data_IF_929868737802
#
_entry.id   IF_929868737802
#
_cell.length_a   1.000
_cell.length_b   1.000
_cell.length_c   1.000
_cell.angle_alpha   90.00
_cell.angle_beta   90.00
_cell.angle_gamma   90.00
#
_symmetry.space_group_name_H-M   'P 1'
#
loop_
_entity.id
_entity.type
_entity.pdbx_description
1 polymer ?
#
# COMPACT_ATOMS: atom_id res chain seq x y z
N UNK A 1 -2.13 27.87 13.98
CA UNK A 1 -0.56 27.69 14.85
C UNK A 1 0.50 27.19 14.41
N UNK A 2 0.48 26.52 13.50
CA UNK A 2 2.06 25.78 12.66
C UNK A 2 2.75 26.16 11.93
N UNK A 3 2.38 27.63 11.57
CA UNK A 3 3.85 28.68 10.94
C UNK A 3 4.62 29.19 11.26
N UNK A 4 4.11 29.17 12.85
CA UNK A 4 5.60 30.05 13.67
C UNK A 4 6.55 29.06 14.32
N UNK A 5 7.05 28.23 13.59
CA UNK A 5 7.96 27.28 14.71
C UNK A 5 8.58 26.92 13.97
N UNK A 6 8.55 26.95 12.11
CA UNK A 6 9.50 27.04 11.40
C UNK A 6 11.06 28.16 11.22
N UNK A 7 10.73 28.95 12.04
CA UNK A 7 11.66 30.75 12.19
C UNK A 7 12.89 30.16 12.81
N UNK A 8 12.74 29.44 14.06
CA UNK A 8 13.51 29.67 15.16
C UNK A 8 14.75 29.12 15.21
N UNK A 9 14.78 28.08 14.53
CA UNK A 9 16.26 26.81 14.36
C UNK A 9 17.20 27.39 13.58
N UNK A 10 17.29 28.32 12.53
CA UNK A 10 18.34 29.06 11.76
C UNK A 10 19.20 30.29 12.30
N UNK A 11 18.83 30.86 13.18
CA UNK A 11 20.02 31.96 13.62
C UNK A 11 20.64 31.62 14.95
N UNK A 12 21.69 31.20 14.91
CA UNK A 12 22.67 30.92 16.42
C UNK A 12 23.86 30.68 15.72
N UNK A 13 24.60 31.71 14.94
CA UNK A 13 25.70 31.98 14.38
C UNK A 13 26.38 33.25 13.99
N UNK A 14 26.70 34.23 14.40
CA UNK A 14 27.28 35.48 13.84
C UNK A 14 27.44 36.56 14.74
N UNK A 15 28.33 37.24 14.74
CA UNK A 15 29.07 38.12 15.96
C UNK A 15 28.08 39.57 15.30
N UNK A 16 28.00 40.42 16.32
CA UNK A 16 27.74 41.65 17.05
C UNK A 16 28.42 42.76 15.87
N UNK A 17 27.43 43.86 15.57
CA UNK A 17 28.04 45.13 15.47
C UNK A 17 27.04 46.73 15.57
N UNK A 18 27.00 47.21 16.47
CA UNK A 18 25.89 48.46 16.52
C UNK A 18 24.94 48.86 15.53
N UNK A 19 24.36 49.76 16.80
CA UNK A 19 23.04 50.38 16.52
C UNK A 19 22.48 50.95 15.16
N UNK A 20 21.20 50.97 14.98
CA UNK A 20 20.55 52.29 14.10
C UNK A 20 19.45 52.17 14.61
N UNK A 21 18.81 53.13 15.70
CA UNK A 21 17.04 53.66 15.66
C UNK A 21 16.36 54.77 14.42
N UNK A 22 15.52 54.21 13.88
CA UNK A 22 14.06 55.28 13.78
C UNK A 22 13.11 55.06 13.19
N UNK A 23 12.03 55.68 14.23
CA UNK A 23 10.58 55.39 13.18
C UNK A 23 10.71 56.59 12.56
N UNK A 24 9.34 55.95 11.31
CA UNK A 24 8.49 57.06 10.62
C UNK A 24 8.56 56.28 9.24
N UNK A 25 7.82 56.31 8.52
CA UNK A 25 6.44 56.90 8.35
C UNK A 25 4.81 55.76 7.79
N UNK A 26 4.22 56.20 8.45
CA UNK A 26 3.08 55.87 7.63
C UNK A 26 2.30 56.12 5.98
N UNK A 27 1.35 55.53 5.89
CA UNK A 27 0.63 55.77 4.72
C UNK A 27 0.84 56.18 3.12
N UNK A 28 1.03 55.75 2.00
CA UNK A 28 0.52 56.86 1.07
C UNK A 28 -0.61 55.46 -0.02
N UNK A 29 -1.80 55.93 -0.39
CA UNK A 29 -2.25 55.45 -1.60
C UNK A 29 -1.83 55.10 -2.54
N UNK A 30 -1.35 54.34 -3.23
CA UNK A 30 -1.09 53.68 -4.85
C UNK A 30 -1.92 52.58 -5.22
N UNK A 31 -3.21 53.07 -5.60
CA UNK A 31 -4.15 51.96 -6.59
C UNK A 31 -3.34 51.96 -8.25
N UNK A 32 -2.41 51.01 -8.34
CA UNK A 32 -1.99 50.89 -9.65
C UNK A 32 -2.43 49.39 -10.24
N UNK A 33 -3.42 49.55 -11.24
CA UNK A 33 -4.01 48.27 -12.41
C UNK A 33 -2.85 47.33 -12.95
N UNK A 34 -2.93 46.14 -12.38
CA UNK A 34 -1.84 45.31 -13.13
C UNK A 34 -2.67 44.90 -14.42
N UNK A 35 -1.90 45.97 -15.42
CA UNK A 35 -2.11 45.91 -16.91
C UNK A 35 -0.75 45.30 -17.06
N UNK A 36 -0.44 43.84 -17.92
CA UNK A 36 0.25 43.51 -18.95
C UNK A 36 1.66 43.43 -18.31
N UNK A 37 2.26 42.60 -18.19
CA UNK A 37 3.22 42.06 -18.34
C UNK A 37 3.04 40.85 -19.43
N UNK A 38 3.47 41.10 -20.89
CA UNK A 38 3.43 39.73 -21.88
C UNK A 38 4.59 38.92 -21.35
N UNK A 39 4.64 38.05 -20.55
CA UNK A 39 5.53 36.79 -20.35
C UNK A 39 5.60 35.85 -21.72
N UNK A 40 6.76 36.47 -22.09
CA UNK A 40 7.21 34.79 -23.29
C UNK A 40 7.36 34.14 -22.56
N UNK A 41 6.88 32.53 -22.30
CA UNK A 41 7.16 31.61 -21.72
C UNK A 41 7.80 30.68 -23.09
N UNK A 42 8.84 29.56 -22.59
CA UNK A 42 9.48 28.85 -23.22
C UNK A 42 9.36 27.77 -22.92
N UNK A 43 8.73 26.59 -24.12
CA UNK A 43 8.63 25.18 -23.72
C UNK A 43 9.31 24.26 -24.46
N UNK A 44 10.11 23.61 -23.66
CA UNK A 44 11.45 22.88 -24.23
C UNK A 44 10.60 21.64 -24.64
N UNK A 45 10.60 21.13 -25.74
CA UNK A 45 10.54 19.92 -26.19
C UNK A 45 11.32 19.21 -26.03
N UNK A 46 11.31 17.44 -25.43
CA UNK A 46 12.26 16.58 -25.98
C UNK A 46 12.94 15.95 -26.92
N UNK A 47 12.85 16.98 -28.30
CA UNK A 47 13.35 17.14 -29.06
C UNK A 47 14.02 18.12 -30.12
N UNK A 48 14.44 19.05 -28.88
CA UNK A 48 15.08 19.94 -28.87
C UNK A 48 15.40 21.00 -29.75
N UNK A 49 13.44 21.40 -30.32
CA UNK A 49 13.58 22.22 -31.43
C UNK A 49 12.68 23.33 -30.60
N UNK A 50 13.13 24.71 -30.54
CA UNK A 50 12.35 25.87 -29.90
C UNK A 50 11.26 26.36 -31.11
N UNK A 51 9.64 26.72 -30.59
CA UNK A 51 8.79 26.73 -31.23
C UNK A 51 8.34 28.18 -30.39
N UNK A 52 7.64 29.39 -30.79
CA UNK A 52 7.28 30.60 -30.32
C UNK A 52 5.55 30.54 -30.62
N UNK A 53 4.83 30.61 -29.68
CA UNK A 53 3.76 31.02 -29.70
C UNK A 53 2.98 31.87 -29.05
N UNK A 54 2.29 32.93 -29.57
CA UNK A 54 1.24 33.84 -29.21
C UNK A 54 -0.49 32.98 -29.30
N UNK A 55 -0.64 33.41 -27.87
CA UNK A 55 -2.06 33.31 -28.04
C UNK A 55 -3.07 34.07 -27.80
N UNK A 56 -3.71 34.41 -29.21
CA UNK A 56 -5.04 35.18 -29.35
C UNK A 56 -5.88 34.25 -28.64
N UNK A 57 -7.24 34.72 -27.73
CA UNK A 57 -8.94 34.63 -26.99
C UNK A 57 -9.34 34.05 -27.78
N UNK A 58 -10.33 33.00 -27.31
CA UNK A 58 -11.64 32.72 -27.41
C UNK A 58 -12.45 31.52 -27.41
N UNK A 59 -12.79 30.59 -26.62
CA UNK A 59 -13.55 29.30 -26.46
C UNK A 59 -14.18 28.93 -25.17
N UNK A 60 -15.14 28.99 -25.70
CA UNK A 60 -16.99 28.25 -24.19
C UNK A 60 -16.54 27.58 -23.36
N UNK A 61 -16.83 27.49 -22.09
CA UNK A 61 -16.99 26.79 -21.04
C UNK A 61 -18.18 25.69 -21.54
N UNK A 62 -17.89 24.17 -21.43
CA UNK A 62 -18.94 23.46 -21.25
C UNK A 62 -18.80 22.81 -20.01
N UNK A 63 -19.81 22.21 -19.16
CA UNK A 63 -20.10 21.75 -18.15
C UNK A 63 -19.50 20.17 -18.09
N UNK A 64 -19.07 19.98 -16.94
CA UNK A 64 -18.06 18.53 -15.75
C UNK A 64 -19.72 18.16 -15.47
N UNK A 65 -19.81 16.79 -16.72
CA UNK A 65 -20.90 15.93 -16.14
C UNK A 65 -19.99 15.20 -15.19
N UNK A 66 -20.22 15.24 -14.25
CA UNK A 66 -19.69 13.97 -12.83
C UNK A 66 -20.94 12.58 -13.24
N UNK A 67 -20.01 12.03 -13.86
CA UNK A 67 -20.87 10.59 -13.87
C UNK A 67 -20.54 10.08 -12.41
N UNK A 68 -21.50 9.76 -11.39
CA UNK A 68 -21.55 8.61 -10.65
C UNK A 68 -22.13 7.62 -11.08
N UNK A 69 -20.99 5.76 -10.82
CA UNK A 69 -21.54 4.97 -11.55
C UNK A 69 -22.04 4.13 -10.23
N UNK A 70 -23.62 3.62 -10.06
CA UNK A 70 -24.06 3.41 -9.47
C UNK A 70 -23.89 1.70 -9.60
N UNK A 71 -23.41 0.84 -8.59
CA UNK A 71 -23.53 -0.52 -8.86
C UNK A 71 -25.05 -1.17 -8.14
N UNK A 72 -25.54 -1.94 -9.70
CA UNK A 72 -26.91 -2.88 -9.17
C UNK A 72 -26.78 -4.20 -8.11
N UNK A 73 -27.35 -4.30 -7.24
CA UNK A 73 -27.69 -5.22 -6.33
C UNK A 73 -28.30 -6.80 -7.53
N UNK A 74 -27.78 -7.84 -7.54
CA UNK A 74 -28.46 -9.18 -7.85
C UNK A 74 -28.53 -10.04 -6.86
N UNK A 75 -29.75 -10.76 -6.43
CA UNK A 75 -30.40 -11.15 -5.61
C UNK A 75 -30.28 -12.78 -6.00
N UNK A 76 -29.92 -13.69 -5.78
CA UNK A 76 -30.07 -14.86 -5.52
C UNK A 76 -30.45 -15.90 -4.08
N UNK A 77 -31.25 -16.74 -4.80
CA UNK A 77 -32.21 -17.50 -3.68
C UNK A 77 -31.68 -18.61 -3.41
N UNK A 78 -32.65 -18.79 -2.25
CA UNK A 78 -31.88 -19.95 -1.38
C UNK A 78 -32.26 -21.64 -1.65
N UNK A 79 -31.48 -22.88 -1.37
CA UNK A 79 -31.97 -24.01 -1.23
C UNK A 79 -31.24 -25.11 -0.12
N UNK A 80 -32.12 -25.78 0.48
CA UNK A 80 -31.75 -26.70 1.73
C UNK A 80 -31.62 -27.77 1.37
N UNK A 81 -30.45 -28.58 2.48
CA UNK A 81 -30.44 -29.71 2.69
C UNK A 81 -29.04 -29.91 3.62
N UNK A 82 -29.77 -30.44 4.86
CA UNK A 82 -29.80 -31.81 5.98
C UNK A 82 -28.40 -31.97 5.85
N UNK A 83 -28.85 -32.01 7.42
CA UNK A 83 -27.57 -32.78 8.31
C UNK A 83 -27.27 -34.21 8.24
N UNK A 84 -26.64 -35.14 9.02
CA UNK A 84 -26.48 -35.27 10.48
C UNK A 84 -25.22 -35.79 10.59
N UNK A 85 -24.20 -36.05 11.79
CA UNK A 85 -24.65 -36.16 13.20
C UNK A 85 -23.31 -36.09 13.89
N UNK A 86 -23.47 -35.67 15.56
CA UNK A 86 -22.31 -35.70 16.21
C UNK A 86 -21.81 -37.16 16.43
N UNK A 87 -20.59 -37.23 16.78
CA UNK A 87 -19.74 -38.02 17.65
C UNK A 87 -18.40 -37.68 18.31
N UNK A 88 -18.27 -36.96 19.69
CA UNK A 88 -17.28 -36.47 21.09
C UNK A 88 -17.44 -38.43 21.20
N UNK A 89 -16.58 -38.27 22.20
CA UNK A 89 -15.56 -37.55 22.87
C UNK A 89 -13.98 -38.10 23.36
N UNK A 90 -13.45 -37.44 23.86
CA UNK A 90 -12.20 -38.32 24.97
C UNK A 90 -10.92 -37.04 25.11
N UNK A 91 -11.10 -36.20 26.39
CA UNK A 91 -10.57 -35.61 27.12
C UNK A 91 -8.77 -36.39 27.29
N UNK A 92 -8.05 -34.90 27.88
CA UNK A 92 -7.05 -34.95 28.89
C UNK A 92 -6.28 -33.59 28.71
N UNK A 93 -6.86 -33.10 29.95
CA UNK A 93 -5.55 -32.52 30.66
C UNK A 93 -4.50 -31.95 30.94
N UNK A 94 -5.18 -30.16 31.51
CA UNK A 94 -3.87 -29.56 31.51
C UNK A 94 -2.43 -29.95 32.33
N UNK A 95 -1.43 -29.10 32.27
CA UNK A 95 -0.23 -28.95 33.00
C UNK A 95 0.43 -27.78 32.66
N UNK A 96 0.25 -26.65 33.73
CA UNK A 96 1.38 -25.29 33.16
C UNK A 96 2.85 -25.39 33.48
N UNK A 97 3.85 -25.28 32.75
CA UNK A 97 4.77 -24.73 33.23
C UNK A 97 5.48 -24.31 32.29
N UNK A 98 6.06 -22.86 33.25
CA UNK A 98 6.59 -21.43 32.17
C UNK A 98 8.49 -22.04 31.54
N UNK A 99 8.71 -21.81 30.67
CA UNK A 99 10.47 -21.78 30.34
C UNK A 99 10.08 -20.93 28.73
N UNK A 100 10.64 -19.78 28.72
CA UNK A 100 11.25 -19.43 27.36
C UNK A 100 11.91 -19.39 26.21
N UNK A 101 11.15 -20.04 25.05
CA UNK A 101 11.85 -20.18 23.81
C UNK A 101 12.04 -19.43 22.65
N UNK A 102 12.29 -18.74 21.93
CA UNK A 102 12.92 -18.04 20.77
C UNK A 102 12.64 -19.05 19.90
N UNK A 103 10.92 -19.09 19.57
CA UNK A 103 11.31 -19.90 18.00
C UNK A 103 11.82 -19.87 16.71
N UNK A 104 13.19 -20.37 16.39
CA UNK A 104 13.45 -20.31 15.11
C UNK A 104 12.76 -21.80 14.69
N UNK A 105 12.32 -21.48 13.21
CA UNK A 105 11.90 -21.94 12.18
C UNK A 105 10.67 -23.04 11.95
N UNK A 106 9.03 -22.77 11.64
CA UNK A 106 8.53 -22.75 11.02
C UNK A 106 8.40 -22.65 9.29
N UNK A 107 9.15 -23.04 8.44
CA UNK A 107 8.80 -23.44 6.98
C UNK A 107 7.28 -23.52 7.23
N UNK A 108 6.41 -22.95 6.86
CA UNK A 108 5.05 -22.85 6.38
C UNK A 108 4.21 -24.54 5.46
N UNK A 109 3.62 -25.44 6.18
CA UNK A 109 3.59 -26.54 5.28
C UNK A 109 2.77 -26.08 4.38
N UNK A 110 2.76 -26.92 3.40
CA UNK A 110 2.07 -27.36 1.98
C UNK A 110 0.55 -27.08 2.63
N UNK A 111 -0.26 -25.86 1.71
CA UNK A 111 -1.72 -25.35 1.69
C UNK A 111 -2.34 -26.78 1.63
N UNK A 112 -2.24 -27.80 1.19
CA UNK A 112 -3.04 -28.79 0.86
C UNK A 112 -3.18 -29.52 1.99
N UNK A 113 -2.87 -29.68 3.10
CA UNK A 113 -3.15 -30.68 4.33
C UNK A 113 -3.24 -29.62 5.93
N UNK A 114 -4.05 -28.77 5.48
CA UNK A 114 -4.87 -28.12 7.08
C UNK A 114 -5.75 -28.90 7.69
N UNK A 115 -6.29 -29.53 8.25
CA UNK A 115 -7.92 -29.69 8.90
C UNK A 115 -7.38 -28.87 9.99
N UNK A 116 -7.60 -27.69 9.83
CA UNK A 116 -8.03 -26.55 10.26
C UNK A 116 -9.20 -26.19 10.49
N UNK A 117 -10.61 -26.24 11.36
CA UNK A 117 -11.56 -25.02 11.18
C UNK A 117 -11.61 -23.63 10.42
N UNK A 118 -12.43 -23.30 9.63
CA UNK A 118 -11.84 -22.10 9.10
C UNK A 118 -12.92 -22.13 7.72
N UNK A 119 -13.80 -20.87 7.71
CA UNK A 119 -14.86 -19.82 6.80
C UNK A 119 -13.68 -19.37 5.76
N UNK A 120 -14.57 -19.65 4.94
CA UNK A 120 -14.21 -18.88 3.31
C UNK A 120 -14.96 -17.44 3.43
N UNK A 121 -14.49 -16.48 2.79
CA UNK A 121 -14.61 -15.45 2.66
C UNK A 121 -13.10 -14.57 1.89
N UNK A 122 -14.03 -13.43 1.14
CA UNK A 122 -14.06 -12.24 0.25
C UNK A 122 -12.30 -11.65 1.13
N UNK A 123 -11.36 -11.22 -0.01
CA UNK A 123 -10.18 -10.49 0.48
C UNK A 123 -11.11 -8.96 1.29
N UNK A 124 -11.89 -8.44 0.83
CA UNK A 124 -12.57 -7.29 1.26
C UNK A 124 -13.23 -7.50 2.55
N UNK A 125 -13.78 -8.78 2.68
CA UNK A 125 -14.29 -9.66 4.02
C UNK A 125 -13.19 -9.48 4.99
N UNK A 126 -12.12 -10.24 4.61
CA UNK A 126 -10.99 -10.16 5.54
C UNK A 126 -10.18 -9.26 6.27
N UNK A 127 -10.45 -8.18 5.30
CA UNK A 127 -10.19 -6.71 6.07
C UNK A 127 -11.01 -6.18 6.61
N UNK A 128 -12.25 -6.33 6.83
CA UNK A 128 -13.34 -6.26 7.59
C UNK A 128 -13.49 -6.85 8.41
N UNK A 129 -13.04 -8.01 8.36
CA UNK A 129 -12.64 -8.88 10.20
C UNK A 129 -11.64 -8.83 10.79
N UNK A 130 -10.59 -8.40 10.14
CA UNK A 130 -9.27 -7.88 11.05
C UNK A 130 -9.48 -6.26 11.50
N UNK A 131 -10.08 -5.73 10.71
CA UNK A 131 -10.72 -4.34 10.94
C UNK A 131 -11.76 -4.26 12.62
N UNK A 132 -12.90 -5.21 12.76
CA UNK A 132 -13.27 -5.75 13.57
C UNK A 132 -13.35 -6.15 14.48
N UNK A 133 -11.95 -6.99 14.28
CA UNK A 133 -11.74 -7.76 15.89
C UNK A 133 -10.75 -6.93 16.44
N UNK A 134 -10.21 -6.09 16.03
CA UNK A 134 -9.18 -5.06 16.67
C UNK A 134 -10.19 -3.42 17.01
N UNK A 135 -11.06 -3.32 16.23
CA UNK A 135 -11.90 -2.40 17.40
C UNK A 135 -12.74 -3.15 18.13
N UNK A 136 -13.02 -4.60 18.10
CA UNK A 136 -13.80 -4.96 19.54
C UNK A 136 -12.74 -4.88 20.71
N UNK A 137 -11.81 -5.94 20.16
CA UNK A 137 -10.23 -5.63 21.08
C UNK A 137 -9.91 -4.15 21.45
N UNK A 138 -9.51 -3.16 21.17
CA UNK A 138 -9.27 -1.59 21.59
C UNK A 138 -10.18 -0.80 21.40
N UNK A 139 -10.85 -0.28 22.45
CA UNK A 139 -11.61 1.25 22.09
C UNK A 139 -11.09 2.53 21.79
N UNK A 140 -9.74 2.20 21.54
CA UNK A 140 -8.96 3.58 20.68
C UNK A 140 -9.01 3.63 19.18
N UNK A 141 -9.57 2.54 18.88
CA UNK A 141 -9.35 2.12 17.35
C UNK A 141 -10.23 3.01 16.42
N UNK A 142 -10.42 3.56 15.58
CA UNK A 142 -11.41 4.35 14.50
C UNK A 142 -10.99 4.21 13.19
N UNK A 143 -11.98 4.19 12.44
CA UNK A 143 -11.74 4.48 11.19
C UNK A 143 -12.25 6.07 10.26
N UNK A 144 -11.25 6.54 9.94
CA UNK A 144 -11.84 7.97 8.97
C UNK A 144 -11.73 7.65 7.57
N UNK A 145 -12.41 8.81 6.98
CA UNK A 145 -12.00 8.71 5.31
C UNK A 145 -13.52 8.97 4.71
N UNK A 146 -13.64 8.75 3.34
CA UNK A 146 -14.49 9.33 2.68
C UNK A 146 -15.70 7.96 2.41
N UNK A 147 -16.74 7.75 2.91
CA UNK A 147 -18.07 7.14 2.63
C UNK A 147 -17.50 5.56 3.59
N UNK A 148 -17.08 5.62 4.40
CA UNK A 148 -16.29 4.79 5.30
C UNK A 148 -17.33 4.37 6.21
N UNK A 149 -17.77 5.10 6.83
CA UNK A 149 -19.46 5.20 7.74
C UNK A 149 -20.73 4.49 6.81
N UNK A 150 -21.80 5.42 6.82
CA UNK A 150 -22.97 4.80 6.56
C UNK A 150 -23.05 4.72 5.19
N UNK A 151 -22.45 4.36 4.43
CA UNK A 151 -22.04 3.59 3.12
C UNK A 151 -21.50 1.96 3.35
N UNK A 152 -20.55 2.51 4.33
CA UNK A 152 -19.70 0.89 4.22
C UNK A 152 -18.38 1.02 4.14
N UNK A 153 -18.06 1.78 3.03
CA UNK A 153 -16.74 2.29 2.41
C UNK A 153 -17.02 1.36 0.94
N UNK A 154 -16.08 2.34 0.02
CA UNK A 154 -16.55 2.37 -1.81
C UNK A 154 -16.27 0.58 -1.82
N UNK A 155 -15.59 -0.17 -1.46
CA UNK A 155 -15.55 -1.14 -1.09
C UNK A 155 -15.60 -2.48 -0.43
N UNK A 156 -16.32 -2.00 0.37
CA UNK A 156 -17.55 -2.47 1.02
C UNK A 156 -16.37 -3.21 2.51
N UNK A 157 -15.38 -2.62 2.61
CA UNK A 157 -14.69 -3.69 3.55
C UNK A 157 -14.63 -2.92 5.23
N UNK A 158 -15.60 -1.51 5.11
CA UNK A 158 -16.22 -0.91 6.60
C UNK A 158 -17.83 -1.42 6.31
N UNK A 159 -18.11 -2.08 5.69
CA UNK A 159 -19.75 -2.54 5.96
C UNK A 159 -20.28 -3.20 6.94
N UNK A 160 -21.31 -2.36 8.03
CA UNK A 160 -21.35 -2.73 8.84
C UNK A 160 -20.73 -2.11 10.38
N UNK A 161 -19.89 -1.53 10.00
CA UNK A 161 -19.00 -0.58 11.34
C UNK A 161 -19.49 0.07 11.86
N UNK A 162 -20.05 1.17 10.96
CA UNK A 162 -20.85 1.97 11.80
C UNK A 162 -22.07 2.08 12.49
N UNK A 163 -22.79 1.39 11.95
CA UNK A 163 -24.14 0.68 13.34
C UNK A 163 -23.29 -0.01 14.46
N UNK A 164 -22.33 -0.78 14.10
CA UNK A 164 -21.85 -1.54 15.26
C UNK A 164 -21.53 -0.39 16.61
N UNK A 165 -20.41 0.12 15.93
CA UNK A 165 -19.83 1.38 16.57
C UNK A 165 -19.81 3.00 16.84
N UNK A 166 -20.81 3.09 16.45
CA UNK A 166 -21.36 4.28 16.00
C UNK A 166 -20.39 5.84 15.01
N UNK A 167 -20.85 6.56 15.14
CA UNK A 167 -20.13 7.61 13.94
C UNK A 167 -18.61 8.46 14.86
N UNK A 168 -18.70 8.41 15.94
CA UNK A 168 -17.24 8.52 16.52
C UNK A 168 -16.11 7.55 16.41
N UNK A 169 -16.55 6.01 16.02
CA UNK A 169 -15.60 5.21 15.88
C UNK A 169 -15.59 4.55 14.39
N UNK A 170 -16.07 5.32 13.55
CA UNK A 170 -16.35 5.23 12.24
C UNK A 170 -16.91 5.74 11.33
N UNK A 171 -16.37 7.16 11.40
CA UNK A 171 -16.38 8.65 10.86
C UNK A 171 -16.05 8.58 9.57
N UNK A 172 -17.49 9.36 8.55
CA UNK A 172 -17.43 9.41 7.10
C UNK A 172 -16.63 11.34 7.54
N UNK A 173 -15.74 11.38 6.45
CA UNK A 173 -15.22 12.45 6.24
C UNK A 173 -15.71 13.54 4.75
N UNK A 174 -15.97 14.47 4.77
CA UNK A 174 -15.60 15.55 3.58
C UNK A 174 -14.42 15.44 2.56
N UNK A 175 -14.79 15.29 1.87
CA UNK A 175 -13.46 15.09 0.34
C UNK A 175 -12.66 16.30 0.57
N UNK A 176 -11.61 15.53 1.48
CA UNK A 176 -10.79 16.46 1.70
C UNK A 176 -9.07 15.81 2.56
N UNK A 177 -8.24 14.77 1.89
CA UNK A 177 -7.77 14.07 2.01
C UNK A 177 -6.51 14.64 3.07
N UNK A 178 -5.82 16.00 2.69
CA UNK A 178 -5.06 16.15 3.49
C UNK A 178 -5.58 16.72 5.36
N UNK A 179 -7.01 17.00 4.94
CA UNK A 179 -7.51 17.60 6.58
C UNK A 179 -7.67 16.24 7.55
N UNK A 180 -8.40 15.32 6.97
CA UNK A 180 -8.88 14.25 7.30
C UNK A 180 -7.42 13.12 7.50
N UNK A 181 -6.73 13.58 6.63
CA UNK A 181 -5.35 12.72 6.87
C UNK A 181 -4.38 13.42 8.32
N UNK A 182 -4.65 14.62 8.19
CA UNK A 182 -3.94 15.25 9.82
C UNK A 182 -4.28 15.30 10.47
N UNK A 183 -5.96 14.99 10.10
CA UNK A 183 -6.83 14.97 12.06
C UNK A 183 -6.24 13.38 12.13
N UNK A 184 -6.11 12.59 11.71
CA UNK A 184 -5.79 11.09 11.86
C UNK A 184 -4.32 11.14 12.76
N UNK A 185 -4.09 11.88 11.91
CA UNK A 185 -2.14 11.62 13.04
C UNK A 185 -2.18 12.56 13.63
N UNK A 186 -3.21 13.47 14.10
CA UNK A 186 -3.13 14.33 15.67
C UNK A 186 -4.12 13.60 16.47
N UNK A 187 -4.85 12.45 15.83
CA UNK A 187 -5.89 11.80 16.75
C UNK A 187 -4.64 10.84 17.50
N UNK A 188 -3.54 10.13 16.58
CA UNK A 188 -2.83 9.12 16.96
C UNK A 188 -1.53 9.86 17.79
N UNK A 189 -1.05 11.18 17.85
CA UNK A 189 -0.95 11.66 18.96
C UNK A 189 -1.50 12.21 20.43
N UNK A 190 -3.05 11.84 20.06
CA UNK A 190 -3.24 12.26 21.77
C UNK A 190 -3.82 10.62 22.28
N UNK A 191 -3.78 9.86 21.40
CA UNK A 191 -3.50 8.44 22.23
C UNK A 191 -4.72 7.66 21.58
N UNK A 192 -4.86 7.75 20.31
CA UNK A 192 -5.84 7.31 19.55
C UNK A 192 -5.30 6.23 18.31
N UNK A 193 -5.92 5.38 17.84
CA UNK A 193 -5.22 3.89 17.09
C UNK A 193 -5.96 4.69 15.81
N UNK A 194 -6.04 5.69 14.77
CA UNK A 194 -6.58 5.76 13.81
C UNK A 194 -6.24 4.89 12.22
N UNK A 195 -7.44 4.32 11.76
CA UNK A 195 -7.21 4.19 10.26
C UNK A 195 -7.65 4.84 10.00
N UNK A 196 -6.70 5.33 8.35
CA UNK A 196 -6.83 6.49 7.13
C UNK A 196 -7.37 5.73 6.22
N UNK A 197 -8.99 5.69 5.71
CA UNK A 197 -8.99 5.09 4.44
C UNK A 197 -8.75 5.77 3.14
N UNK A 198 -8.29 5.96 2.54
CA UNK A 198 -8.41 6.55 1.16
C UNK A 198 -9.20 5.94 0.17
N UNK A 199 -10.10 6.44 -0.44
CA UNK A 199 -10.87 5.52 -1.45
C UNK A 199 -9.97 4.96 -2.69
N UNK A 200 -9.39 5.64 -2.78
CA UNK A 200 -7.73 5.34 -4.01
C UNK A 200 -6.59 5.79 -3.39
N UNK A 201 -5.48 5.31 -3.37
CA UNK A 201 -4.33 5.16 -3.16
C UNK A 201 -3.95 6.51 -3.76
N UNK A 202 -4.33 6.90 -5.07
CA UNK A 202 -4.38 7.95 -5.77
C UNK A 202 -4.47 9.27 -5.02
N UNK A 203 -5.64 9.32 -4.32
CA UNK A 203 -6.16 10.35 -3.67
C UNK A 203 -4.72 11.04 -2.56
N UNK A 204 -4.64 10.25 -1.84
CA UNK A 204 -3.73 10.63 -0.86
C UNK A 204 -2.55 11.29 -1.10
N UNK A 205 -2.23 11.56 -2.22
CA UNK A 205 -1.38 12.30 -3.26
C UNK A 205 -1.59 13.66 -2.48
N UNK A 206 -2.50 14.29 -2.40
CA UNK A 206 -3.28 15.64 -1.88
C UNK A 206 -2.53 15.91 -0.19
N UNK A 207 -2.28 14.36 0.47
CA UNK A 207 -2.40 14.80 1.38
C UNK A 207 -0.73 13.94 2.19
N UNK A 208 0.11 13.91 0.80
CA UNK A 208 1.56 14.09 0.82
C UNK A 208 2.24 13.93 1.81
N UNK A 209 1.88 15.61 2.20
CA UNK A 209 2.88 16.18 3.05
C UNK A 209 2.47 15.87 4.94
N UNK A 210 1.46 15.36 5.11
CA UNK A 210 0.80 14.85 6.28
C UNK A 210 1.77 13.49 5.94
N UNK A 211 1.45 12.97 5.35
CA UNK A 211 1.65 11.10 5.51
C UNK A 211 3.63 11.30 5.58
N UNK A 212 4.25 11.76 4.91
CA UNK A 212 5.47 12.54 4.98
C UNK A 212 6.12 12.75 6.01
N UNK A 213 6.24 14.43 6.55
CA UNK A 213 6.34 14.64 7.33
C UNK A 213 5.39 14.74 8.88
N UNK A 214 4.63 14.74 8.35
CA UNK A 214 3.28 14.49 10.29
C UNK A 214 3.57 13.23 10.26
N UNK A 215 3.38 12.68 9.40
CA UNK A 215 3.34 10.88 10.07
C UNK A 215 4.65 10.37 9.97
N UNK A 216 5.33 10.04 9.26
CA UNK A 216 6.86 9.50 9.09
C UNK A 216 7.71 9.79 10.08
N UNK A 217 7.64 11.37 10.12
CA UNK A 217 8.83 11.92 10.63
C UNK A 217 8.84 12.44 12.06
N UNK A 218 7.66 12.69 12.62
CA UNK A 218 7.31 13.28 13.83
C UNK A 218 8.03 12.75 15.01
N UNK A 219 7.78 11.18 15.11
CA UNK A 219 8.14 10.32 15.96
C UNK A 219 10.05 10.45 16.39
N UNK A 220 10.65 10.91 14.95
CA UNK A 220 12.13 11.13 15.48
C UNK A 220 12.17 12.68 15.85
N UNK A 221 11.71 13.87 15.00
CA UNK A 221 11.78 15.20 15.27
C UNK A 221 11.16 15.78 16.88
N UNK A 222 10.58 14.98 16.81
CA UNK A 222 9.56 15.05 18.60
C UNK A 222 11.08 14.24 19.58
N UNK A 223 11.77 14.14 19.37
CA UNK A 223 12.88 12.92 20.19
C UNK A 223 11.84 11.83 21.05
N UNK A 224 11.29 11.32 19.98
CA UNK A 224 10.31 9.86 20.57
C UNK A 224 9.29 10.68 22.00
N UNK A 225 8.83 12.17 21.71
CA UNK A 225 7.88 12.41 22.97
C UNK A 225 6.26 12.10 21.79
N UNK A 226 6.21 11.97 20.58
CA UNK A 226 4.95 11.29 20.25
C UNK A 226 4.94 9.41 19.50
N UNK A 227 4.26 9.09 19.86
CA UNK A 227 3.92 7.67 18.85
C UNK A 227 3.08 7.86 17.61
N UNK A 228 3.01 7.45 17.03
CA UNK A 228 2.69 7.93 15.67
C UNK A 228 1.57 6.10 15.12
N UNK A 229 0.74 5.99 15.93
CA UNK A 229 -0.04 4.39 15.99
C UNK A 229 -1.23 4.91 14.64
N UNK A 230 -1.11 5.04 13.49
CA UNK A 230 -1.69 4.88 12.42
C UNK A 230 -1.52 3.99 11.80
N UNK A 231 -2.94 3.40 10.67
CA UNK A 231 -2.86 2.37 9.39
C UNK A 231 -3.40 3.63 8.37
N UNK A 232 -2.56 3.60 7.30
CA UNK A 232 -3.37 4.21 5.95
C UNK A 232 -3.28 3.18 5.48
N UNK A 233 -4.53 3.22 4.59
CA UNK A 233 -5.01 2.27 3.69
C UNK A 233 -6.07 2.90 2.81
N UNK A 234 -5.76 1.80 1.73
CA UNK A 234 -6.73 2.12 0.50
C UNK A 234 -6.41 1.08 -0.61
N UNK A 235 -6.96 1.51 -1.97
CA UNK A 235 -6.61 0.38 -2.70
C UNK A 235 -6.02 1.01 -3.74
N UNK A 236 -5.08 0.55 -4.36
CA UNK A 236 -4.68 1.15 -5.71
C UNK A 236 -4.31 -0.09 -6.93
N UNK A 237 -3.44 0.35 -7.42
CA UNK A 237 -3.28 -0.46 -8.89
C UNK A 237 -4.39 -0.61 -10.53
N UNK A 238 -3.51 -1.22 -11.01
CA UNK A 238 -4.66 -1.10 -12.33
C UNK A 238 -5.99 -1.92 -11.90
N UNK A 239 -7.16 -0.90 -12.00
CA UNK A 239 -8.66 -1.75 -11.75
C UNK A 239 -8.84 -3.07 -13.54
N UNK A 240 -9.88 -1.89 -13.55
CA UNK A 240 -10.89 -2.51 -14.78
C UNK A 240 -11.28 -1.18 -15.54
N UNK A 241 -10.72 -0.66 -16.32
CA UNK A 241 -11.08 0.85 -16.85
C UNK A 241 -11.01 1.64 -16.85
N UNK A 242 -10.37 1.66 -15.35
CA UNK A 242 -11.05 3.06 -14.40
C UNK A 242 -9.83 4.50 -14.97
N UNK A 243 -9.15 4.01 -16.01
CA UNK A 243 -8.13 5.31 -16.52
C UNK A 243 -6.94 5.97 -15.67
N UNK A 244 -6.80 6.96 -16.53
CA UNK A 244 -5.19 6.99 -15.88
C UNK A 244 -4.99 7.33 -14.38
N UNK A 245 -5.61 8.63 -13.84
CA UNK A 245 -6.21 9.30 -12.28
C UNK A 245 -5.94 7.53 -11.42
N UNK A 246 -6.90 6.79 -11.64
CA UNK A 246 -7.37 5.69 -11.06
C UNK A 246 -6.60 4.87 -10.63
N UNK A 247 -5.68 4.31 -11.67
CA UNK A 247 -4.87 3.37 -12.28
C UNK A 247 -3.47 3.68 -11.79
N UNK A 248 -2.85 4.39 -10.52
CA UNK A 248 -1.49 4.71 -10.40
C UNK A 248 -0.95 3.56 -9.04
N UNK A 249 0.41 3.82 -9.60
CA UNK A 249 0.87 2.69 -8.53
C UNK A 249 1.67 3.31 -7.81
N UNK A 250 1.82 3.78 -6.33
CA UNK A 250 2.30 4.31 -5.69
C UNK A 250 3.06 4.72 -4.31
N UNK A 251 3.64 2.82 -4.33
CA UNK A 251 3.75 2.15 -3.67
C UNK A 251 5.38 2.88 -3.79
N UNK A 252 6.09 3.44 -4.53
CA UNK A 252 7.51 3.55 -4.41
C UNK A 252 7.21 5.04 -3.98
N UNK A 253 6.34 6.04 -4.56
CA UNK A 253 6.34 7.33 -3.83
C UNK A 253 6.36 7.30 -2.27
N UNK A 254 5.69 6.64 -1.83
CA UNK A 254 5.87 6.35 -0.11
C UNK A 254 7.03 5.93 0.22
N UNK A 255 7.50 4.71 -0.71
CA UNK A 255 8.77 4.36 -0.08
C UNK A 255 9.84 4.90 0.29
N UNK A 256 10.15 6.11 -0.25
CA UNK A 256 11.29 7.14 0.20
C UNK A 256 10.82 8.17 1.14
N UNK A 257 9.80 7.60 2.24
CA UNK A 257 9.44 8.26 3.08
C UNK A 257 9.94 7.51 4.54
N UNK A 258 11.07 8.12 5.29
CA UNK A 258 11.14 7.29 6.36
C UNK A 258 10.36 7.92 7.57
N UNK A 259 10.43 6.54 8.41
CA UNK A 259 9.55 6.50 9.78
C UNK A 259 8.20 5.75 9.36
N UNK A 260 7.88 5.27 8.05
CA UNK A 260 6.80 4.16 8.15
C UNK A 260 7.32 2.78 7.71
N UNK A 261 6.17 2.48 7.62
CA UNK A 261 6.31 0.62 7.38
C UNK A 261 5.30 0.56 6.24
N UNK A 262 5.95 -0.11 5.39
CA UNK A 262 4.59 -0.07 4.03
C UNK A 262 4.53 -2.06 3.82
N UNK A 263 3.35 -2.44 3.61
CA UNK A 263 2.78 -4.00 3.29
C UNK A 263 2.13 -3.69 2.78
N UNK A 264 1.72 -4.62 1.56
CA UNK A 264 0.76 -4.85 0.20
C UNK A 264 0.43 -6.30 0.73
N UNK A 265 -0.76 -6.13 0.59
CA UNK A 265 -1.98 -7.19 1.10
C UNK A 265 -1.93 -8.24 -0.56
N UNK A 266 -2.06 -10.09 -0.49
CA UNK A 266 -2.23 -10.53 -1.74
C UNK A 266 -3.06 -11.40 -1.54
N UNK A 267 -3.54 -12.06 -0.53
CA UNK A 267 -4.90 -13.07 -0.02
C UNK A 267 -5.62 -12.86 1.16
N UNK A 268 -6.55 -13.05 1.35
CA UNK A 268 -7.30 -13.06 2.29
C UNK A 268 -6.87 -13.72 3.71
N UNK A 269 -5.86 -14.39 3.43
CA UNK A 269 -5.53 -14.46 4.93
C UNK A 269 -3.93 -13.67 5.28
N UNK A 270 -3.67 -13.24 4.55
CA UNK A 270 -2.55 -12.04 4.62
C UNK A 270 -3.18 -10.79 4.98
N UNK A 271 -4.11 -10.08 3.89
CA UNK A 271 -5.22 -9.60 3.99
C UNK A 271 -5.38 -9.15 5.84
N UNK A 272 -6.02 -10.05 6.40
CA UNK A 272 -6.40 -9.98 7.63
C UNK A 272 -5.43 -10.09 8.57
N UNK A 273 -4.20 -10.94 8.54
CA UNK A 273 -3.17 -10.55 9.44
C UNK A 273 -2.58 -9.78 9.65
N UNK A 274 -2.06 -9.35 8.12
CA UNK A 274 -1.23 -7.70 7.95
C UNK A 274 -2.41 -6.40 8.66
N UNK A 275 -3.50 -6.38 8.27
CA UNK A 275 -4.39 -5.21 8.91
C UNK A 275 -4.47 -4.99 10.29
N UNK A 276 -4.48 -6.36 11.47
CA UNK A 276 -4.43 -6.86 12.95
C UNK A 276 -3.05 -6.38 12.93
N UNK A 277 -1.77 -6.94 12.52
CA UNK A 277 -0.69 -6.53 12.63
C UNK A 277 -0.08 -4.82 12.52
N UNK A 278 -1.41 -4.35 11.27
CA UNK A 278 -0.22 -2.59 11.44
C UNK A 278 -1.69 -2.01 12.23
N UNK A 279 -2.39 -2.18 12.86
CA UNK A 279 -3.43 -1.70 13.63
C UNK A 279 -2.60 -1.75 15.58
N UNK A 280 -1.74 -3.20 15.63
CA UNK A 280 -1.24 -3.27 16.95
C UNK A 280 -0.13 -2.67 16.81
N UNK A 281 0.78 -2.23 15.57
CA UNK A 281 1.56 -1.05 15.35
C UNK A 281 2.21 0.14 16.00
N UNK A 282 3.14 0.46 17.14
CA UNK A 282 3.27 1.69 17.65
C UNK A 282 3.56 2.82 16.47
N UNK A 283 3.87 2.49 15.31
CA UNK A 283 4.68 3.06 14.57
C UNK A 283 3.28 3.56 13.02
N UNK A 284 3.83 4.08 12.03
CA UNK A 284 2.80 4.68 11.19
C UNK A 284 2.91 3.22 10.09
N UNK A 285 2.30 2.47 9.63
CA UNK A 285 2.25 1.69 8.67
C UNK A 285 0.92 2.25 7.57
N UNK A 286 1.39 2.04 6.27
CA UNK A 286 0.86 2.35 4.66
C UNK A 286 0.58 0.58 4.76
N UNK A 287 -0.85 0.33 4.21
CA UNK A 287 -1.26 -1.10 3.84
C UNK A 287 -1.84 -1.08 2.63
N UNK A 288 -1.10 -1.23 1.37
CA UNK A 288 -1.59 -1.14 0.22
C UNK A 288 -2.71 -2.45 0.21
N UNK A 289 -3.81 -2.11 -0.70
CA UNK A 289 -4.91 -3.04 -1.19
C UNK A 289 -4.58 -2.57 -2.71
N UNK A 290 -5.35 -3.80 -3.59
CA UNK A 290 -5.33 -3.72 -4.65
C UNK A 290 -6.65 -4.47 -5.34
N UNK A 291 -7.69 -3.22 -5.90
CA UNK A 291 -9.07 -2.87 -6.39
C UNK A 291 -9.31 -4.40 -6.94
N UNK A 292 -8.15 -5.19 -7.62
CA UNK A 292 -9.11 -6.62 -8.16
C UNK A 292 -9.03 -7.58 -7.13
N UNK A 293 -8.19 -7.28 -6.27
CA UNK A 293 -8.40 -8.60 -5.29
C UNK A 293 -9.64 -8.80 -4.34
N UNK A 294 -10.12 -7.81 -4.06
CA UNK A 294 -11.60 -7.57 -3.13
C UNK A 294 -12.25 -9.04 -2.92
N UNK A 295 -12.44 -9.52 -4.63
CA UNK A 295 -13.49 -10.08 -4.31
C UNK A 295 -12.73 -12.11 -4.80
N UNK A 296 -11.51 -11.59 -4.20
CA UNK A 296 -10.45 -13.11 -4.13
C UNK A 296 -11.40 -13.84 -3.12
N UNK A 297 -11.29 -14.99 -3.04
CA UNK A 297 -12.32 -16.44 -2.18
C UNK A 297 -11.25 -17.01 -1.58
N UNK A 298 -11.00 -17.12 -0.25
CA UNK A 298 -9.84 -18.66 0.11
C UNK A 298 -10.78 -18.70 1.72
N UNK A 299 -10.46 -19.91 2.24
CA UNK A 299 -10.60 -20.48 3.37
C UNK A 299 -9.64 -19.76 4.30
N UNK A 300 -9.90 -19.01 5.09
CA UNK A 300 -8.85 -18.77 6.41
C UNK A 300 -9.04 -19.69 7.73
N UNK A 301 -7.82 -19.74 8.54
CA UNK A 301 -8.60 -20.03 9.84
C UNK A 301 -9.69 -19.11 10.85
N UNK A 302 -10.39 -20.24 11.21
CA UNK A 302 -11.05 -19.50 12.44
C UNK A 302 -10.72 -18.95 14.06
N UNK A 303 -8.97 -19.50 13.98
CA UNK A 303 -8.31 -19.14 14.85
C UNK A 303 -7.74 -17.68 14.60
N UNK A 304 -7.21 -17.11 16.04
CA UNK A 304 -6.84 -15.77 15.82
C UNK A 304 -5.45 -15.89 15.48
N UNK A 305 -5.28 -15.06 14.85
CA UNK A 305 -3.72 -14.84 13.86
C UNK A 305 -2.96 -13.41 13.91
N UNK A 306 -2.18 -13.09 13.79
CA UNK A 306 -1.39 -11.80 13.13
C UNK A 306 0.21 -12.38 12.55
N UNK A 307 0.04 -11.36 11.80
CA UNK A 307 1.47 -11.75 10.41
C UNK A 307 2.41 -10.50 11.26
N UNK A 308 3.03 -11.05 10.94
CA UNK A 308 4.61 -10.26 11.00
C UNK A 308 4.42 -8.86 9.69
N UNK A 309 4.95 -7.45 9.93
CA UNK A 309 4.79 -7.03 9.02
C UNK A 309 6.28 -6.94 8.05
N UNK A 310 7.22 -7.68 8.60
CA UNK A 310 8.28 -7.36 8.40
C UNK A 310 9.05 -8.67 7.63
N UNK A 311 8.57 -9.71 7.67
CA UNK A 311 8.67 -10.91 6.91
C UNK A 311 7.72 -11.28 5.23
N UNK A 312 8.93 -12.15 4.89
CA UNK A 312 8.00 -12.66 3.34
C UNK A 312 7.29 -13.88 3.58
N UNK A 313 6.28 -14.29 2.42
CA UNK A 313 5.78 -15.27 2.56
C UNK A 313 6.64 -16.41 1.44
N UNK A 314 7.21 -17.54 1.37
CA UNK A 314 7.28 -18.73 0.87
C UNK A 314 6.16 -18.87 -0.01
N UNK A 315 5.84 -18.82 -0.82
CA UNK A 315 4.23 -19.27 -1.68
C UNK A 315 4.83 -20.51 -2.37
N UNK A 316 5.98 -20.82 -2.87
CA UNK A 316 6.48 -21.91 -3.60
C UNK A 316 8.22 -22.37 -3.18
N UNK A 317 8.44 -23.32 -3.09
CA UNK A 317 10.02 -23.76 -2.83
C UNK A 317 10.19 -23.97 -3.97
N UNK A 318 11.44 -24.03 -4.43
CA UNK A 318 12.15 -24.42 -5.64
C UNK A 318 13.57 -24.19 -5.59
N UNK A 319 14.38 -24.66 -6.86
CA UNK A 319 15.50 -24.51 -6.97
C UNK A 319 16.43 -23.87 -8.20
N UNK A 320 15.65 -23.59 -9.30
CA UNK A 320 16.44 -23.23 -10.32
C UNK A 320 16.47 -21.24 -10.36
N UNK A 321 15.54 -20.70 -9.94
CA UNK A 321 15.26 -19.26 -10.00
C UNK A 321 14.71 -19.07 -8.49
N UNK A 322 14.56 -17.44 -8.22
CA UNK A 322 14.01 -17.05 -7.41
C UNK A 322 13.12 -15.57 -7.89
N UNK A 323 11.55 -16.13 -8.25
CA UNK A 323 10.43 -15.32 -8.53
C UNK A 323 10.04 -14.41 -7.34
N UNK A 324 10.93 -12.81 -7.19
CA UNK A 324 9.87 -12.32 -5.73
C UNK A 324 8.82 -10.97 -6.41
N UNK A 325 7.67 -11.52 -6.22
CA UNK A 325 6.55 -10.61 -6.56
C UNK A 325 5.84 -10.50 -4.97
N UNK A 326 5.04 -8.82 -5.27
CA UNK A 326 3.76 -8.99 -4.00
C UNK A 326 2.32 -8.48 -4.61
N UNK A 327 0.95 -8.08 -4.27
CA UNK A 327 0.11 -7.63 -4.20
C UNK A 327 -0.41 -8.71 -5.42
N UNK A 328 -1.10 -8.06 -6.71
CA UNK A 328 -2.15 -8.72 -7.63
C UNK A 328 -0.97 -9.88 -8.69
N UNK A 329 0.64 -8.75 -8.53
CA UNK A 329 1.42 -10.20 -9.38
C UNK A 329 2.13 -11.29 -9.22
N UNK A 330 1.38 -11.61 -7.69
CA UNK A 330 1.72 -13.38 -7.18
C UNK A 330 0.29 -13.98 -8.50
N UNK A 331 -0.54 -13.50 -8.72
CA UNK A 331 -1.43 -14.27 -9.33
C UNK A 331 -0.76 -14.85 -10.85
N UNK A 332 -0.33 -13.36 -11.64
CA UNK A 332 0.86 -13.13 -13.14
C UNK A 332 1.51 -14.49 -12.67
N UNK A 333 2.42 -14.60 -11.64
CA UNK A 333 3.46 -15.74 -11.13
C UNK A 333 2.60 -16.73 -11.30
N UNK A 334 2.17 -17.09 -10.49
CA UNK A 334 1.63 -18.40 -10.16
C UNK A 334 1.14 -19.35 -11.29
N UNK A 335 0.77 -18.29 -12.58
CA UNK A 335 -0.16 -18.81 -13.81
C UNK A 335 1.02 -18.96 -14.85
N UNK A 336 2.57 -18.56 -14.96
CA UNK A 336 3.56 -18.45 -15.12
C UNK A 336 4.17 -19.94 -14.62
N UNK A 337 4.43 -19.90 -13.76
CA UNK A 337 4.86 -21.15 -12.61
C UNK A 337 4.38 -22.68 -13.35
N UNK A 338 2.80 -22.73 -13.46
CA UNK A 338 2.58 -23.78 -14.19
C UNK A 338 2.86 -24.11 -15.48
N UNK A 339 3.27 -23.09 -16.16
CA UNK A 339 3.54 -23.03 -17.91
C UNK A 339 5.18 -23.41 -17.63
N UNK A 340 6.13 -23.16 -16.67
CA UNK A 340 7.67 -23.04 -16.28
C UNK A 340 7.71 -24.51 -15.78
N UNK A 341 6.67 -24.78 -14.69
CA UNK A 341 7.14 -26.54 -14.17
C UNK A 341 7.27 -27.78 -15.22
N UNK A 342 5.68 -27.38 -16.55
CA UNK A 342 5.82 -28.04 -17.50
C UNK A 342 6.90 -28.41 -18.05
N UNK A 343 7.36 -26.96 -18.36
CA UNK A 343 9.11 -26.68 -18.95
C UNK A 343 9.89 -27.16 -19.02
N UNK A 344 9.58 -27.96 -17.30
CA UNK A 344 11.01 -28.33 -16.32
C UNK A 344 11.62 -27.54 -15.79
N UNK A 345 11.01 -26.29 -15.59
CA UNK A 345 11.79 -25.04 -14.56
C UNK A 345 10.94 -25.39 -12.81
N UNK A 346 11.77 -25.50 -12.54
CA UNK A 346 11.54 -25.27 -10.43
C UNK A 346 11.93 -23.78 -10.13
N UNK A 347 10.63 -22.84 -10.19
CA UNK A 347 10.83 -21.48 -9.67
C UNK A 347 10.51 -21.28 -8.18
N UNK A 348 11.39 -20.91 -7.56
CA UNK A 348 10.85 -20.43 -6.08
C UNK A 348 10.22 -19.00 -6.46
N UNK A 349 8.79 -19.09 -5.53
CA UNK A 349 8.41 -18.12 -5.50
C UNK A 349 8.14 -17.70 -4.03
N UNK A 350 8.47 -16.29 -3.88
CA UNK A 350 8.35 -15.66 -2.46
C UNK A 350 7.31 -14.15 -2.83
N UNK A 351 6.38 -14.05 -2.15
CA UNK A 351 5.68 -12.78 -1.88
C UNK A 351 6.28 -12.26 -0.67
N UNK A 352 6.97 -11.16 -1.05
CA UNK A 352 7.48 -10.32 -0.50
C UNK A 352 7.13 -9.57 0.97
N UNK A 353 5.42 -9.13 0.86
CA UNK A 353 4.75 -8.66 1.69
C UNK A 353 5.22 -7.23 2.01
N UNK A 354 5.94 -7.09 2.58
CA UNK A 354 6.72 -6.03 3.48
C UNK A 354 7.92 -4.90 2.42
N UNK A 355 7.25 -3.89 1.81
CA UNK A 355 7.90 -3.20 1.10
C UNK A 355 8.73 -2.51 1.64
N UNK A 356 9.17 -2.10 2.74
CA UNK A 356 9.49 -1.30 3.85
C UNK A 356 9.39 -1.30 5.32
N UNK A 357 10.33 -2.24 5.99
CA UNK A 357 11.60 -2.41 5.52
C UNK A 357 11.80 -3.89 4.53
N UNK A 358 12.49 -4.71 3.67
CA UNK A 358 12.47 -5.66 2.75
C UNK A 358 12.72 -6.60 3.97
N UNK A 359 12.23 -8.11 3.28
CA UNK A 359 12.90 -9.33 4.34
C UNK A 359 14.42 -9.77 3.57
N UNK A 360 15.21 -8.88 3.88
CA UNK A 360 16.23 -9.33 3.53
C UNK A 360 17.07 -11.08 3.81
N UNK A 361 16.81 -11.43 4.69
CA UNK A 361 16.68 -12.66 5.57
C UNK A 361 15.80 -13.66 4.51
N UNK A 362 15.00 -13.59 3.85
CA UNK A 362 14.36 -14.67 3.82
C UNK A 362 14.53 -14.94 1.95
N UNK A 363 14.79 -13.57 1.42
CA UNK A 363 15.40 -12.99 0.48
C UNK A 363 16.66 -13.45 0.11
N UNK A 364 17.63 -13.32 1.03
CA UNK A 364 19.27 -13.56 0.83
C UNK A 364 19.37 -15.11 1.19
N UNK A 365 18.37 -15.75 1.81
CA UNK A 365 18.63 -17.55 2.06
C UNK A 365 18.14 -17.83 0.16
N UNK A 366 16.76 -17.63 -0.49
CA UNK A 366 16.37 -17.98 -1.38
C UNK A 366 17.53 -17.78 -3.01
N UNK A 367 18.20 -16.41 -2.79
CA UNK A 367 19.20 -16.06 -3.63
C UNK A 367 20.71 -16.95 -3.62
N UNK A 368 20.71 -17.30 -2.41
CA UNK A 368 22.08 -18.39 -1.99
C UNK A 368 21.90 -19.23 -2.62
N UNK A 369 20.60 -20.27 -2.93
CA UNK A 369 19.96 -21.56 -3.02
C UNK A 369 20.09 -21.56 -4.90
N UNK A 370 19.54 -20.20 -5.35
CA UNK A 370 18.99 -20.40 -6.80
C UNK A 370 20.13 -19.91 -7.93
N UNK A 371 20.66 -18.94 -7.41
CA UNK A 371 21.45 -17.83 -7.75
C UNK A 371 21.16 -17.55 -8.84
N UNK A 372 19.91 -17.02 -9.36
CA UNK A 372 19.24 -16.19 -10.21
C UNK A 372 17.76 -15.46 -9.58
N UNK A 373 17.97 -14.30 -9.39
CA UNK A 373 16.31 -13.67 -9.24
C UNK A 373 15.74 -13.20 -10.41
N UNK A 374 14.27 -13.22 -10.47
CA UNK A 374 13.41 -11.94 -11.29
C UNK A 374 12.17 -11.45 -10.59
N UNK A 375 12.42 -10.23 -10.40
CA UNK A 375 11.26 -9.53 -9.73
C UNK A 375 10.31 -9.64 -10.33
N UNK A 376 9.10 -8.74 -10.48
CA UNK A 376 7.74 -9.45 -10.96
C UNK A 376 6.95 -8.20 -10.08
N UNK A 377 6.98 -7.00 -10.45
CA UNK A 377 5.76 -6.07 -9.95
C UNK A 377 4.80 -5.39 -10.51
N UNK A 378 3.78 -4.42 -10.29
CA UNK A 378 2.73 -3.82 -11.40
C UNK A 378 3.36 -2.45 -10.84
N UNK A 379 4.08 -2.19 -10.22
CA UNK A 379 4.75 -0.23 -10.47
C UNK A 379 5.55 0.11 -11.61
N UNK A 380 5.82 1.12 -11.55
CA UNK A 380 6.12 1.78 -12.51
C UNK A 380 7.91 1.48 -12.71
N UNK A 381 8.44 0.93 -13.43
CA UNK A 381 9.51 0.71 -14.13
C UNK A 381 10.80 1.45 -13.55
N UNK A 382 10.44 2.73 -13.91
CA UNK A 382 11.19 4.12 -13.67
C UNK A 382 10.89 4.28 -12.34
N UNK A 383 11.56 4.28 -11.17
CA UNK A 383 12.05 4.17 -9.39
C UNK A 383 11.25 3.13 -8.73
N UNK A 384 10.79 2.44 -9.44
CA UNK A 384 9.51 1.06 -9.13
C UNK A 384 9.92 0.75 -7.42
N UNK A 385 8.98 -0.14 -6.76
CA UNK A 385 9.89 -0.98 -5.76
C UNK A 385 10.85 -2.21 -6.29
N UNK A 386 10.77 -2.53 -7.52
CA UNK A 386 11.94 -3.47 -7.80
C UNK A 386 13.46 -2.95 -7.98
N UNK A 387 12.97 -1.58 -8.34
CA UNK A 387 14.93 -0.52 -8.46
C UNK A 387 15.51 -0.84 -7.44
N UNK A 388 14.88 -0.46 -5.95
CA UNK A 388 15.30 -0.34 -4.84
C UNK A 388 15.13 -2.16 -4.26
N UNK A 389 15.03 -2.49 -4.50
CA UNK A 389 14.94 -3.83 -4.21
C UNK A 389 16.21 -4.91 -4.88
N UNK A 390 16.30 -4.42 -6.39
CA UNK A 390 17.49 -4.74 -6.65
C UNK A 390 18.64 -4.51 -6.21
N UNK A 391 18.60 -3.05 -5.76
CA UNK A 391 19.85 -2.25 -5.09
C UNK A 391 20.54 -3.24 -3.62
N UNK A 392 19.27 -3.45 -2.80
CA UNK A 392 19.52 -4.26 -1.63
C UNK A 392 20.01 -5.19 -1.97
N UNK A 393 19.63 -6.41 -2.46
CA UNK A 393 20.18 -7.88 -3.22
C UNK A 393 21.30 -7.53 -3.90
N UNK A 394 21.73 -6.74 -4.33
CA UNK A 394 22.97 -6.44 -5.48
C UNK A 394 24.08 -6.27 -4.35
N UNK A 395 23.65 -4.67 -2.86
CA UNK A 395 24.39 -4.46 -2.22
C UNK A 395 24.77 -5.70 -1.21
N UNK A 396 24.02 -6.92 -0.72
CA UNK A 396 23.73 -7.56 0.45
C UNK A 396 24.45 -9.22 -0.28
N UNK A 397 23.81 -9.66 -1.44
CA UNK A 397 24.24 -10.99 -1.87
C UNK A 397 24.55 -10.74 -3.62
N UNK A 398 25.18 -9.70 -3.92
CA UNK A 398 25.91 -10.10 -5.40
C UNK A 398 26.86 -11.27 -5.16
N UNK A 399 27.54 -11.96 -4.52
CA UNK A 399 28.45 -12.69 -4.97
C UNK A 399 27.68 -14.26 -5.15
N UNK A 400 26.53 -14.05 -4.43
CA UNK A 400 25.54 -15.44 -4.61
C UNK A 400 24.71 -15.42 -6.38
N UNK A 401 25.10 -14.03 -7.34
CA UNK A 401 24.67 -14.15 -8.53
C UNK A 401 24.95 -14.92 -9.42
N UNK A 402 24.32 -15.59 -10.09
CA UNK A 402 24.96 -16.44 -10.98
C UNK A 402 25.19 -15.42 -12.84
N UNK A 403 23.41 -14.66 -12.58
CA UNK A 403 23.44 -13.55 -13.45
C UNK A 403 22.75 -12.68 -13.28
N UNK A 404 22.96 -11.29 -13.97
CA UNK A 404 22.03 -10.11 -13.63
C UNK A 404 19.90 -10.36 -13.01
N UNK A 405 20.13 -10.09 -11.66
CA UNK A 405 18.81 -9.91 -11.56
C UNK A 405 18.06 -8.87 -12.67
N UNK A 406 16.69 -9.26 -13.23
CA UNK A 406 15.83 -9.20 -14.06
C UNK A 406 14.57 -8.28 -13.31
N UNK A 407 14.11 -7.23 -13.82
CA UNK A 407 13.25 -6.54 -12.89
C UNK A 407 12.02 -6.51 -14.00
N UNK A 408 10.68 -7.25 -14.24
CA UNK A 408 9.62 -7.33 -14.68
C UNK A 408 8.58 -6.08 -14.02
N UNK A 409 8.31 -5.09 -14.65
CA UNK A 409 7.54 -3.87 -14.14
C UNK A 409 6.84 -3.44 -15.18
N UNK A 410 5.78 -2.88 -14.79
CA UNK A 410 4.85 -2.10 -15.65
C UNK A 410 5.40 -0.85 -16.59
N UNK A 411 4.50 -0.75 -18.23
CA UNK A 411 5.02 0.12 -19.13
C UNK A 411 5.25 2.02 -17.95
N UNK A 412 6.10 2.43 -18.39
CA UNK A 412 6.08 4.15 -18.14
C UNK A 412 5.17 5.06 -18.94
N UNK A 413 4.12 4.52 -18.79
CA UNK A 413 3.02 4.86 -19.43
C UNK A 413 1.84 5.36 -18.91
N UNK A 414 0.90 6.41 -18.80
CA UNK A 414 -0.49 6.55 -17.53
C UNK A 414 -1.38 5.91 -18.81
N UNK A 415 -2.20 5.02 -17.55
CA UNK A 415 -3.23 3.50 -17.89
C UNK A 415 -4.00 4.39 -18.92
N UNK A 416 -4.06 3.71 -20.17
CA UNK A 416 -5.32 3.75 -21.38
C UNK A 416 -6.54 3.39 -20.60
N UNK A 417 -7.39 3.79 -20.99
CA UNK A 417 -9.38 3.31 -20.69
C UNK A 417 -9.19 2.40 -21.54
N UNK A 418 -8.52 2.01 -22.70
CA UNK A 418 -9.07 1.07 -24.06
C UNK A 418 -8.67 -0.58 -22.94
N UNK A 419 -9.77 -1.33 -22.94
CA UNK A 419 -9.17 -2.37 -22.02
C UNK A 419 -7.99 -3.10 -22.69
N UNK A 420 -7.47 -3.56 -24.03
CA UNK A 420 -6.62 -4.07 -24.82
C UNK A 420 -5.24 -3.86 -24.24
N UNK A 421 -5.66 -2.18 -24.72
CA UNK A 421 -4.17 -1.41 -24.22
C UNK A 421 -3.95 -1.01 -22.45
N UNK A 422 -4.91 -1.27 -21.66
CA UNK A 422 -4.86 -1.71 -20.08
C UNK A 422 -3.88 -2.47 -20.11
N UNK A 423 -4.03 -4.00 -20.22
CA UNK A 423 -3.81 -5.26 -20.18
C UNK A 423 -2.32 -5.04 -20.88
N UNK A 424 -1.82 -4.17 -21.28
CA UNK A 424 -0.46 -4.37 -22.18
C UNK A 424 0.39 -3.55 -21.38
N UNK A 425 0.08 -2.66 -20.71
CA UNK A 425 0.73 -1.51 -19.77
C UNK A 425 0.91 -2.63 -18.71
N UNK A 426 0.56 -4.21 -17.84
CA UNK A 426 0.58 -4.59 -16.72
C UNK A 426 1.20 -5.84 -17.64
N UNK A 427 2.70 -6.04 -16.47
CA UNK A 427 3.10 -7.67 -16.96
C UNK A 427 2.22 -8.82 -17.15
N UNK A 428 2.66 -9.50 -18.00
CA UNK A 428 1.76 -10.76 -18.28
C UNK A 428 2.24 -12.18 -18.28
N UNK A 429 1.97 -13.27 -18.01
CA UNK A 429 2.24 -14.46 -17.62
C UNK A 429 3.15 -14.61 -18.36
N UNK A 430 3.18 -14.35 -19.79
CA UNK A 430 4.10 -15.35 -20.81
C UNK A 430 5.18 -14.32 -20.50
N UNK A 431 5.11 -13.62 -20.50
CA UNK A 431 6.68 -12.64 -20.54
C UNK A 431 7.24 -12.83 -19.40
N UNK A 432 6.77 -13.55 -18.10
CA UNK A 432 7.66 -13.68 -16.85
C UNK A 432 8.02 -15.37 -17.79
N UNK A 433 7.60 -16.06 -18.10
CA UNK A 433 7.90 -17.50 -18.58
C UNK A 433 9.04 -17.09 -19.75
N UNK A 434 8.86 -15.89 -20.43
CA UNK A 434 10.24 -16.05 -21.23
C UNK A 434 11.77 -15.52 -20.81
N UNK A 435 11.02 -14.18 -19.23
CA UNK A 435 12.15 -13.59 -18.76
C UNK A 435 13.03 -15.35 -17.94
N UNK A 436 12.21 -15.85 -16.89
CA UNK A 436 12.99 -17.47 -16.36
C UNK A 436 13.51 -18.26 -17.97
N UNK A 437 13.19 -18.50 -18.73
CA UNK A 437 13.58 -19.23 -19.67
C UNK A 437 15.14 -18.26 -20.68
N UNK A 438 14.81 -17.49 -20.53
CA UNK A 438 16.05 -16.24 -20.62
C UNK A 438 17.08 -16.05 -19.50
N UNK A 439 16.48 -16.20 -17.87
CA UNK A 439 17.63 -16.36 -17.22
C UNK A 439 18.68 -17.54 -16.78
N UNK A 440 17.97 -18.72 -17.53
CA UNK A 440 18.09 -19.84 -16.55
C UNK A 440 18.81 -20.75 -18.31
N UNK A 441 19.10 -20.00 -18.89
CA UNK A 441 19.78 -20.37 -19.97
C UNK A 441 21.57 -19.61 -20.28
#
# INVERSE_FOLDING_TARGET
MAAIIQGIGAATALTSANSLDTKKSLFANSRRSFSERKGRFFVVRSDGRLSYGLKEHGGRAEQLITNAVAAKEDTAAASASSKPGRGSPGNNRSIYQGGGKVCVHSTLPDPTVWDFTGHELLLFEALREGLEEEMDRDPTVCVMGEDVGHYGGSYKVTKGLAPKYGDLRVLDTPIAENAFTGMGIGAAMTGLRPIVEGMNMGFLLLAFNQISNNCGMLHYTSGGQFKIPIVIRGPGGVGRQLGAEHSQRLESYFQSIPGIQMVACSTPYNAKGLMKAAIRSDNPVILFEHVLLYNLKERIPDEEYVLNLEEAEMVRPGEHVTILTYSRMRYHVMQAVKILVNKGYDPEVIDIRSLKPFDLYTIGNSVKKTHRVLIVEECMRTGGIGASLTAAITENFHDYLDAPIVCLSSQDVPTPYAGTLENWTVVQPPQIVTAVEQLCQ
#
